data_IF_497037511512
#
_entry.id   IF_497037511512
#
_cell.length_a   1.000
_cell.length_b   1.000
_cell.length_c   1.000
_cell.angle_alpha   90.00
_cell.angle_beta   90.00
_cell.angle_gamma   90.00
#
_symmetry.space_group_name_H-M   'P 1'
#
loop_
_entity.id
_entity.type
_entity.pdbx_description
1 polymer ?
#
# COMPACT_ATOMS: atom_id res chain seq x y z
N UNK A 1 -18.77 19.39 -63.78
CA UNK A 1 -17.98 20.08 -64.98
C UNK A 1 -17.41 21.39 -64.70
N UNK A 2 -16.02 21.61 -65.20
CA UNK A 2 -14.40 22.21 -65.23
C UNK A 2 -14.24 22.83 -63.58
N UNK A 3 -13.36 21.67 -63.78
CA UNK A 3 -11.59 22.38 -64.09
C UNK A 3 -11.17 23.71 -63.36
N UNK A 4 -9.96 23.96 -63.09
CA UNK A 4 -8.24 23.17 -62.46
C UNK A 4 -7.85 24.66 -61.94
N UNK A 5 -6.71 24.48 -60.91
CA UNK A 5 -5.66 25.01 -60.63
C UNK A 5 -5.68 25.01 -59.23
N UNK A 6 -4.52 24.64 -58.57
CA UNK A 6 -3.26 24.23 -58.49
C UNK A 6 -2.35 25.43 -58.09
N UNK A 7 -2.14 25.42 -56.96
CA UNK A 7 -0.92 26.60 -56.76
C UNK A 7 -0.53 25.45 -55.29
N UNK A 8 1.04 25.40 -55.33
CA UNK A 8 1.72 24.63 -54.46
C UNK A 8 2.41 25.64 -54.00
N UNK A 9 2.77 25.85 -52.83
CA UNK A 9 3.68 26.53 -52.30
C UNK A 9 4.49 26.04 -51.05
N UNK A 10 5.25 25.43 -51.23
CA UNK A 10 6.53 24.59 -50.25
C UNK A 10 7.80 25.55 -50.16
N UNK A 11 7.49 26.28 -48.59
CA UNK A 11 9.15 26.78 -48.17
C UNK A 11 9.41 25.72 -46.86
N UNK A 12 10.39 25.45 -47.07
CA UNK A 12 11.06 24.78 -46.43
C UNK A 12 12.35 25.64 -45.22
N UNK A 13 11.94 25.75 -44.38
CA UNK A 13 12.88 26.17 -43.23
C UNK A 13 14.25 25.21 -42.84
N UNK A 14 15.58 25.02 -42.98
CA UNK A 14 16.38 24.53 -41.94
C UNK A 14 17.21 25.22 -41.57
N UNK A 15 16.52 24.42 -40.08
CA UNK A 15 17.79 25.47 -39.19
C UNK A 15 18.61 24.20 -38.54
N UNK A 16 19.85 24.11 -38.96
CA UNK A 16 20.84 23.69 -38.76
C UNK A 16 21.21 24.30 -36.98
N UNK A 17 21.01 23.46 -36.03
CA UNK A 17 21.37 23.32 -34.45
C UNK A 17 22.99 22.42 -34.64
N UNK A 18 24.36 23.14 -34.30
CA UNK A 18 25.50 22.58 -34.30
C UNK A 18 25.40 22.30 -32.65
N UNK A 19 25.52 20.53 -31.95
CA UNK A 19 25.43 21.09 -31.05
C UNK A 19 27.23 20.17 -30.65
N UNK A 20 27.86 21.62 -29.55
CA UNK A 20 29.40 21.16 -29.51
C UNK A 20 29.00 20.54 -28.00
N UNK A 21 30.19 18.96 -28.39
CA UNK A 21 30.52 18.16 -26.86
C UNK A 21 31.13 18.98 -26.23
N UNK A 22 30.96 19.59 -24.82
CA UNK A 22 32.09 19.97 -24.33
C UNK A 22 32.18 18.25 -23.31
N UNK A 23 33.92 17.93 -23.34
CA UNK A 23 34.19 16.68 -22.92
C UNK A 23 34.39 17.16 -21.29
N UNK A 24 33.51 16.80 -20.28
CA UNK A 24 34.39 16.53 -18.86
C UNK A 24 35.30 15.82 -17.79
N UNK A 25 36.49 16.42 -17.89
CA UNK A 25 37.32 15.35 -17.33
C UNK A 25 37.11 14.33 -16.05
N UNK A 26 36.83 12.88 -15.94
CA UNK A 26 36.07 12.65 -14.94
C UNK A 26 37.72 11.88 -14.43
N UNK A 27 37.97 12.22 -13.02
CA UNK A 27 38.65 11.80 -12.35
C UNK A 27 38.44 10.65 -11.65
N UNK A 28 38.59 9.81 -11.89
CA UNK A 28 38.00 8.37 -10.95
C UNK A 28 39.30 8.42 -9.82
N UNK A 29 38.23 8.21 -8.86
CA UNK A 29 39.13 7.76 -7.31
C UNK A 29 39.69 6.53 -7.21
N UNK A 30 41.13 6.56 -6.92
CA UNK A 30 42.05 5.08 -6.47
C UNK A 30 41.04 4.31 -5.68
N UNK A 31 40.81 2.96 -5.46
CA UNK A 31 39.67 2.19 -4.87
C UNK A 31 40.97 2.03 -3.95
N UNK A 32 41.07 2.55 -2.14
CA UNK A 32 42.08 1.40 -1.14
C UNK A 32 41.61 -0.23 -1.28
N UNK A 33 42.42 -0.72 -1.36
CA UNK A 33 42.46 -2.54 -1.07
C UNK A 33 42.03 -2.68 0.32
N UNK A 34 41.23 -3.78 0.93
CA UNK A 34 41.05 -3.69 1.97
C UNK A 34 41.83 -4.55 3.16
N UNK A 35 42.08 -4.42 4.26
CA UNK A 35 43.08 -5.41 4.92
C UNK A 35 42.75 -6.41 5.51
N UNK A 36 43.63 -7.94 5.74
CA UNK A 36 42.79 -8.69 6.61
C UNK A 36 42.30 -9.02 7.93
N UNK A 37 41.01 -9.77 8.25
CA UNK A 37 41.00 -10.10 9.14
C UNK A 37 41.35 -11.31 9.53
N UNK A 38 41.65 -11.22 11.19
CA UNK A 38 42.20 -12.46 11.60
C UNK A 38 41.02 -13.39 11.74
N UNK A 39 41.71 -14.73 11.82
CA UNK A 39 41.01 -16.02 11.95
C UNK A 39 40.48 -16.33 13.42
N UNK A 40 39.33 -16.84 13.65
CA UNK A 40 38.63 -17.35 15.21
C UNK A 40 39.59 -18.37 15.83
N UNK A 41 39.76 -18.11 17.34
CA UNK A 41 40.59 -19.14 17.80
C UNK A 41 39.41 -20.29 18.58
N UNK A 42 39.79 -22.08 18.19
CA UNK A 42 38.68 -22.87 19.00
C UNK A 42 39.44 -23.28 20.35
N UNK A 43 38.30 -23.28 21.04
CA UNK A 43 38.30 -24.16 22.16
C UNK A 43 37.13 -25.03 22.36
N UNK A 44 36.69 -26.26 22.73
CA UNK A 44 36.67 -27.40 23.50
C UNK A 44 35.44 -27.56 24.10
N UNK A 45 34.44 -27.91 23.85
CA UNK A 45 33.78 -29.36 24.97
C UNK A 45 34.27 -30.28 25.36
N UNK A 46 33.72 -31.15 26.32
CA UNK A 46 32.87 -31.82 26.42
C UNK A 46 32.38 -32.06 28.12
N UNK A 47 30.86 -32.49 28.27
CA UNK A 47 30.72 -33.81 28.82
C UNK A 47 29.08 -33.46 29.06
N UNK A 48 28.05 -34.62 29.45
CA UNK A 48 27.78 -36.17 29.40
C UNK A 48 26.72 -36.26 29.67
N UNK A 49 26.15 -37.33 28.66
CA UNK A 49 24.99 -37.76 29.30
C UNK A 49 24.73 -39.01 30.32
N UNK A 50 23.68 -38.93 30.94
CA UNK A 50 22.75 -40.23 30.71
C UNK A 50 21.31 -40.19 30.54
N UNK A 51 21.05 -41.28 29.26
CA UNK A 51 19.93 -41.56 29.07
C UNK A 51 18.69 -42.06 30.23
N UNK A 52 17.17 -42.81 29.57
CA UNK A 52 15.97 -42.14 30.19
C UNK A 52 15.33 -43.70 30.73
N UNK A 53 14.13 -42.92 31.52
CA UNK A 53 13.20 -44.25 30.82
C UNK A 53 11.86 -43.69 31.38
N UNK A 54 10.89 -44.00 30.85
CA UNK A 54 9.32 -43.38 30.55
C UNK A 54 7.99 -43.02 31.27
N UNK A 55 7.01 -41.84 30.59
CA UNK A 55 6.39 -41.95 31.41
C UNK A 55 4.90 -42.14 29.84
N UNK A 56 4.00 -41.72 30.73
CA UNK A 56 2.79 -42.81 29.67
C UNK A 56 1.98 -41.73 29.04
N UNK A 57 0.90 -41.91 28.13
CA UNK A 57 0.70 -40.42 27.13
C UNK A 57 -0.78 -39.71 27.97
N UNK A 58 -0.27 -38.37 27.96
CA UNK A 58 -1.44 -37.21 28.21
C UNK A 58 -2.10 -36.51 26.89
N UNK A 59 -3.45 -36.02 26.91
CA UNK A 59 -3.75 -36.29 25.53
C UNK A 59 -3.03 -34.51 24.78
N UNK A 60 -3.37 -34.72 23.56
CA UNK A 60 -2.74 -33.25 22.90
C UNK A 60 -3.93 -32.26 22.74
N UNK A 61 -3.37 -31.62 23.70
CA UNK A 61 -4.26 -30.12 23.97
C UNK A 61 -3.62 -29.41 21.80
N UNK A 62 -4.44 -29.32 21.81
CA UNK A 62 -4.51 -28.79 20.14
C UNK A 62 -3.99 -27.64 20.55
N UNK A 63 -2.95 -27.24 19.81
CA UNK A 63 -2.24 -25.77 19.59
C UNK A 63 -2.85 -24.89 18.71
N UNK A 64 -3.90 -24.20 19.05
CA UNK A 64 -4.11 -23.67 17.61
C UNK A 64 -3.01 -22.76 16.98
N UNK A 65 -2.83 -22.96 15.63
CA UNK A 65 -2.38 -21.90 15.27
C UNK A 65 -2.52 -20.42 14.27
N UNK A 66 -2.76 -19.49 15.55
CA UNK A 66 -3.37 -18.67 14.70
C UNK A 66 -2.37 -18.06 14.02
N UNK A 67 -2.17 -17.42 12.66
CA UNK A 67 -1.49 -16.67 11.47
C UNK A 67 -0.39 -16.14 12.40
N UNK A 68 1.31 -16.40 12.16
CA UNK A 68 2.07 -15.54 12.84
C UNK A 68 2.57 -14.15 12.41
N UNK A 69 2.26 -13.39 13.02
CA UNK A 69 2.31 -12.18 12.65
C UNK A 69 4.04 -11.61 12.64
N UNK A 70 4.68 -10.90 12.06
CA UNK A 70 5.76 -11.12 11.49
C UNK A 70 6.45 -10.15 12.64
N UNK A 71 7.55 -10.25 13.27
CA UNK A 71 7.91 -10.32 14.34
C UNK A 71 8.62 -8.71 14.70
N UNK A 72 7.59 -7.97 15.01
CA UNK A 72 7.77 -6.73 16.13
C UNK A 72 8.37 -6.87 17.30
N UNK A 73 8.98 -6.62 18.49
CA UNK A 73 9.38 -6.72 19.97
C UNK A 73 8.06 -6.76 20.31
N UNK A 74 7.41 -8.36 20.51
CA UNK A 74 6.72 -8.68 21.00
C UNK A 74 5.21 -7.81 21.73
N UNK A 75 5.74 -7.38 22.86
CA UNK A 75 4.75 -6.80 23.48
C UNK A 75 4.93 -5.02 22.94
N UNK A 76 5.30 -4.27 22.11
CA UNK A 76 5.12 -3.18 22.00
C UNK A 76 4.56 -2.13 20.72
N UNK A 77 3.45 -1.53 21.09
CA UNK A 77 2.78 -1.29 19.34
C UNK A 77 3.13 -0.58 18.33
N UNK A 78 2.75 -0.87 17.18
CA UNK A 78 3.25 -0.75 15.93
C UNK A 78 2.40 -0.62 14.86
N UNK A 79 3.09 0.18 14.12
CA UNK A 79 2.05 0.78 12.55
C UNK A 79 2.12 -0.09 11.71
N UNK A 80 0.73 -0.41 11.28
CA UNK A 80 0.75 -1.00 10.36
C UNK A 80 1.34 -0.04 8.73
N UNK A 81 2.32 -0.49 8.23
CA UNK A 81 2.85 0.55 7.00
C UNK A 81 2.03 0.84 6.05
N UNK A 82 1.50 -0.42 5.80
CA UNK A 82 0.33 -0.11 4.72
C UNK A 82 -0.91 0.50 4.61
N UNK A 83 -1.14 0.71 5.90
CA UNK A 83 -2.43 1.35 6.27
C UNK A 83 -2.35 2.97 6.14
N UNK A 84 -0.55 3.27 6.32
CA UNK A 84 -0.61 4.37 6.67
C UNK A 84 -1.38 5.43 5.32
N UNK A 85 -1.77 6.72 5.42
CA UNK A 85 -2.44 7.48 4.49
C UNK A 85 -2.07 8.84 4.78
N UNK A 86 -1.53 9.49 4.01
CA UNK A 86 -0.73 11.21 4.06
C UNK A 86 -1.50 11.96 3.49
N UNK A 87 -2.65 12.75 3.40
CA UNK A 87 -3.60 13.70 2.20
C UNK A 87 -3.59 15.34 2.99
N UNK A 88 -2.96 15.83 1.63
CA UNK A 88 -3.27 17.49 1.98
C UNK A 88 -4.91 17.96 1.58
N UNK A 89 -5.29 18.73 2.99
CA UNK A 89 -6.42 19.22 3.44
C UNK A 89 -6.12 20.85 2.74
N UNK A 90 -6.81 20.83 1.60
CA UNK A 90 -6.94 22.52 1.22
C UNK A 90 -7.66 23.01 1.40
N UNK A 91 -7.33 24.72 2.06
CA UNK A 91 -8.18 25.66 2.58
C UNK A 91 -8.40 26.50 1.52
N UNK A 92 -9.81 26.82 1.25
CA UNK A 92 -9.86 28.16 0.38
C UNK A 92 -9.32 29.53 0.94
N UNK A 93 -8.69 29.47 1.84
CA UNK A 93 -8.08 30.58 2.53
C UNK A 93 -6.51 30.82 3.13
N UNK A 94 -5.91 31.72 3.05
CA UNK A 94 -4.49 31.75 3.21
C UNK A 94 -4.68 33.02 4.36
N UNK A 95 -4.23 33.20 5.70
CA UNK A 95 -3.79 34.55 6.48
C UNK A 95 -5.04 35.38 6.07
N UNK A 96 -6.19 34.82 6.49
CA UNK A 96 -7.68 35.68 5.84
C UNK A 96 -7.26 35.90 4.65
N UNK A 97 -6.43 35.85 3.77
CA UNK A 97 -6.80 36.01 1.79
C UNK A 97 -7.12 35.03 1.40
N UNK A 98 -8.66 35.38 0.93
CA UNK A 98 -9.54 34.45 -0.12
C UNK A 98 -8.86 34.18 -1.63
N UNK A 99 -8.18 34.91 -1.96
CA UNK A 99 -7.41 35.06 -3.26
C UNK A 99 -6.13 33.75 -3.60
N UNK A 100 -5.73 33.08 -2.22
CA UNK A 100 -4.96 31.96 -2.10
C UNK A 100 -5.28 31.20 -1.08
N UNK A 101 -5.28 29.92 -1.84
CA UNK A 101 -5.33 28.67 -1.13
C UNK A 101 -4.17 27.86 -0.22
N UNK A 102 -4.49 27.62 0.59
CA UNK A 102 -3.31 27.05 1.12
C UNK A 102 -3.85 25.46 1.94
N UNK A 103 -2.97 24.94 2.61
CA UNK A 103 -3.27 23.57 3.06
C UNK A 103 -2.40 23.43 4.51
N UNK A 104 -3.29 21.99 4.69
CA UNK A 104 -2.95 21.26 6.41
C UNK A 104 -2.85 19.73 5.66
N UNK A 105 -1.98 18.75 6.60
CA UNK A 105 -2.21 17.44 6.90
C UNK A 105 -3.61 16.86 7.28
N UNK A 106 -3.54 15.75 6.62
CA UNK A 106 -4.73 14.65 6.88
C UNK A 106 -3.80 13.20 6.79
N UNK A 107 -4.31 12.40 8.18
CA UNK A 107 -3.28 11.54 7.96
C UNK A 107 -4.68 10.30 8.76
N UNK A 108 -4.38 9.27 8.05
CA UNK A 108 -4.74 7.78 8.24
C UNK A 108 -3.98 6.84 8.93
N UNK A 109 -4.56 6.06 9.47
CA UNK A 109 -3.10 5.12 9.72
C UNK A 109 -3.87 4.02 10.95
N UNK A 110 -3.75 2.63 11.00
CA UNK A 110 -3.77 1.53 11.81
C UNK A 110 -2.60 1.18 12.89
N UNK A 111 -2.72 1.13 13.90
CA UNK A 111 -2.02 0.68 15.20
C UNK A 111 -1.96 -0.67 15.60
N UNK A 112 -1.39 -1.34 15.85
CA UNK A 112 -1.27 -2.84 16.51
C UNK A 112 -1.00 -2.28 17.70
N UNK A 113 -1.73 -3.41 18.40
CA UNK A 113 -1.94 -3.03 19.83
C UNK A 113 -0.55 -4.19 20.55
N UNK A 114 -0.21 -4.32 21.78
CA UNK A 114 -0.82 -3.10 23.05
C UNK A 114 -1.35 -1.61 22.83
N UNK A 115 -2.03 -1.68 22.64
CA UNK A 115 -2.23 0.32 24.02
C UNK A 115 -2.79 0.15 24.73
N UNK A 116 -2.02 0.58 25.70
CA UNK A 116 -2.73 0.39 27.26
C UNK A 116 -3.82 2.32 27.29
N UNK A 117 -4.14 1.81 29.04
CA UNK A 117 -4.85 3.05 29.00
C UNK A 117 -4.26 3.99 28.87
N UNK A 118 -4.69 5.21 29.00
CA UNK A 118 -4.25 6.45 29.40
C UNK A 118 -2.90 7.06 28.23
N UNK A 119 -3.10 5.81 27.21
CA UNK A 119 -1.94 6.33 26.19
C UNK A 119 -2.92 7.37 25.14
N UNK A 120 -1.96 8.11 24.31
CA UNK A 120 -2.45 9.24 23.45
C UNK A 120 -1.63 9.55 22.35
N UNK A 121 -1.98 8.90 20.86
CA UNK A 121 -1.96 8.75 19.83
C UNK A 121 -2.02 10.21 18.88
N UNK A 122 -0.38 10.91 18.49
CA UNK A 122 -0.30 11.85 18.40
C UNK A 122 0.78 11.56 16.51
N UNK A 123 0.50 12.92 16.18
CA UNK A 123 1.09 13.12 14.77
C UNK A 123 1.57 14.52 14.82
N UNK A 124 3.15 14.95 14.47
CA UNK A 124 3.90 15.62 14.59
C UNK A 124 4.31 16.14 13.02
N UNK A 125 4.03 16.94 12.37
CA UNK A 125 4.39 17.38 11.10
C UNK A 125 5.61 18.95 11.08
N UNK A 126 6.74 18.22 10.40
CA UNK A 126 8.10 19.77 10.29
C UNK A 126 8.27 19.90 8.93
N UNK A 127 9.00 21.08 8.43
CA UNK A 127 8.87 21.52 7.37
C UNK A 127 10.56 21.31 7.63
N UNK A 128 11.16 21.18 6.52
CA UNK A 128 12.83 20.68 6.28
C UNK A 128 13.02 22.20 6.15
N UNK A 129 13.90 22.92 6.98
CA UNK A 129 14.28 24.23 7.15
C UNK A 129 13.76 25.08 8.32
N UNK A 130 12.72 24.35 8.27
CA UNK A 130 11.76 25.55 8.92
C UNK A 130 11.18 24.86 10.50
N UNK A 131 11.73 24.04 10.87
CA UNK A 131 11.59 23.38 11.80
C UNK A 131 10.26 22.58 12.49
N UNK A 132 9.44 22.57 13.68
CA UNK A 132 7.94 22.07 13.74
C UNK A 132 7.20 22.67 13.36
N UNK A 133 5.97 22.21 12.53
CA UNK A 133 5.33 23.19 11.74
C UNK A 133 3.39 22.62 12.78
N UNK A 134 2.50 21.93 12.85
CA UNK A 134 1.58 21.27 13.01
C UNK A 134 1.69 19.66 13.86
N UNK A 135 1.22 19.69 15.17
CA UNK A 135 1.33 18.70 16.53
C UNK A 135 -0.41 18.52 16.63
N UNK A 136 -1.02 17.35 16.18
CA UNK A 136 -2.27 17.31 16.87
C UNK A 136 -2.01 15.94 17.42
N UNK A 137 -3.20 15.95 18.38
CA UNK A 137 -3.44 14.26 18.88
C UNK A 137 -4.98 13.42 18.14
N UNK A 138 -4.75 12.32 17.90
CA UNK A 138 -5.51 11.18 17.10
C UNK A 138 -6.26 10.62 17.97
N UNK A 139 -7.59 10.05 17.47
CA UNK A 139 -8.75 9.77 18.17
C UNK A 139 -7.81 8.38 18.63
N UNK A 140 -7.71 7.89 19.73
CA UNK A 140 -6.66 6.67 20.49
C UNK A 140 -7.72 6.03 21.40
N UNK A 141 -7.91 4.17 21.05
CA UNK A 141 -8.08 3.53 21.87
C UNK A 141 -7.42 2.78 22.37
N UNK A 142 -8.09 1.86 23.34
CA UNK A 142 -7.34 1.06 24.19
C UNK A 142 -7.13 -0.26 23.56
N UNK A 143 -6.17 -0.76 23.20
CA UNK A 143 -5.84 -1.82 22.16
C UNK A 143 -4.93 -3.25 22.78
N UNK A 144 -6.09 -4.23 22.71
CA UNK A 144 -5.42 -5.24 22.96
C UNK A 144 -4.18 -5.78 22.43
N UNK A 145 -3.14 -6.65 22.58
CA UNK A 145 -2.52 -7.28 21.81
C UNK A 145 -2.97 -8.43 21.04
N UNK A 146 -2.68 -7.92 19.56
CA UNK A 146 -3.35 -9.00 18.53
C UNK A 146 -4.17 -8.43 17.81
N UNK A 147 -4.54 -7.27 17.96
CA UNK A 147 -5.60 -6.46 17.73
C UNK A 147 -4.88 -5.38 17.09
N UNK A 148 -5.86 -4.51 16.52
CA UNK A 148 -5.48 -3.10 15.21
C UNK A 148 -6.89 -1.92 15.85
N UNK A 149 -6.41 -1.07 16.08
CA UNK A 149 -7.32 0.28 15.54
C UNK A 149 -6.96 0.84 14.71
N UNK A 150 -8.07 1.55 14.05
CA UNK A 150 -7.55 2.68 12.52
C UNK A 150 -7.90 3.74 13.45
N UNK A 151 -6.66 4.99 13.54
CA UNK A 151 -7.36 5.92 13.47
C UNK A 151 -7.04 7.19 12.65
N UNK A 152 -7.62 8.26 12.65
CA UNK A 152 -7.31 9.66 11.58
C UNK A 152 -7.23 10.71 12.42
N UNK A 153 -6.98 11.70 11.98
CA UNK A 153 -6.98 12.97 12.48
C UNK A 153 -6.02 14.04 11.76
N UNK A 154 -6.43 15.31 12.19
CA UNK A 154 -5.70 16.54 11.28
C UNK A 154 -6.93 17.39 10.39
N UNK A 155 -6.49 17.53 9.14
CA UNK A 155 -7.57 18.36 8.32
C UNK A 155 -8.53 19.83 9.07
N UNK A 156 -9.37 19.95 9.60
CA UNK A 156 -10.58 20.30 10.31
C UNK A 156 -9.75 20.66 11.14
N UNK A 157 -9.62 19.58 12.20
CA UNK A 157 -8.97 20.04 13.12
C UNK A 157 -7.84 20.96 13.67
N UNK A 158 -7.62 20.85 12.21
CA UNK A 158 -5.89 22.18 12.26
C UNK A 158 -6.39 23.24 11.78
N UNK A 159 -6.39 24.70 13.26
CA UNK A 159 -6.51 25.85 13.12
C UNK A 159 -6.27 26.21 11.09
N UNK A 160 -7.33 26.88 10.94
CA UNK A 160 -6.71 27.90 9.32
C UNK A 160 -5.13 28.57 9.12
N UNK A 161 -4.77 29.02 10.32
CA UNK A 161 -3.85 30.12 10.80
C UNK A 161 -2.68 29.05 10.66
N UNK A 162 -2.61 27.92 10.83
CA UNK A 162 -1.71 27.14 10.44
C UNK A 162 -1.44 26.31 9.29
N UNK A 163 -2.66 26.81 8.11
CA UNK A 163 -1.96 26.71 6.73
C UNK A 163 -1.23 27.29 5.98
N UNK A 164 -0.50 26.26 5.08
CA UNK A 164 0.97 27.00 4.55
C UNK A 164 0.77 26.60 2.91
N UNK A 165 1.41 27.21 2.00
CA UNK A 165 1.38 27.02 0.87
C UNK A 165 3.20 26.36 0.22
N UNK A 166 3.33 25.82 0.80
CA UNK A 166 4.63 25.30 1.01
C UNK A 166 4.56 24.13 -0.02
N UNK A 167 5.42 23.82 -0.70
CA UNK A 167 5.20 22.55 -1.79
C UNK A 167 6.96 21.51 -1.47
N UNK A 168 6.97 20.68 -1.85
CA UNK A 168 8.47 19.89 -2.14
C UNK A 168 7.82 18.58 -0.49
N UNK A 169 9.02 18.18 0.10
CA UNK A 169 9.42 17.21 1.18
C UNK A 169 8.76 17.99 2.90
N UNK A 170 7.79 16.94 3.00
CA UNK A 170 7.74 16.99 4.56
C UNK A 170 7.58 16.14 5.15
N UNK A 171 8.31 16.21 6.30
CA UNK A 171 8.59 14.93 7.23
C UNK A 171 7.56 15.03 8.63
N UNK A 172 7.25 13.65 8.85
CA UNK A 172 5.89 13.28 9.98
C UNK A 172 6.58 12.09 10.94
N UNK A 173 6.38 12.55 11.93
CA UNK A 173 6.53 11.32 13.12
C UNK A 173 4.79 10.98 13.58
N UNK A 174 4.96 9.37 14.11
CA UNK A 174 3.12 9.06 14.18
C UNK A 174 4.05 8.30 16.27
N UNK A 175 3.75 9.45 17.12
CA UNK A 175 3.90 8.93 17.94
C UNK A 175 2.94 8.45 19.22
N UNK A 176 3.66 8.10 20.52
CA UNK A 176 2.30 7.96 21.56
C UNK A 176 3.02 8.20 22.59
N UNK A 177 2.33 9.06 23.41
CA UNK A 177 2.25 9.29 24.64
C UNK A 177 1.62 8.65 25.82
N UNK A 178 2.15 8.18 26.76
CA UNK A 178 1.37 7.59 28.04
C UNK A 178 1.39 8.29 29.45
N UNK A 179 0.41 9.10 29.71
CA UNK A 179 0.94 10.13 31.13
C UNK A 179 0.52 9.21 32.43
N UNK A 180 0.22 8.19 32.10
CA UNK A 180 -0.09 7.50 33.61
C UNK A 180 1.31 6.53 33.71
N UNK A 181 2.28 6.36 33.07
CA UNK A 181 3.09 5.34 32.92
C UNK A 181 4.38 5.83 32.33
N UNK A 182 4.60 7.74 32.15
CA UNK A 182 5.60 8.40 31.92
C UNK A 182 6.48 8.12 30.99
N UNK A 183 5.83 7.83 29.61
CA UNK A 183 6.36 7.55 28.73
C UNK A 183 6.09 8.62 27.32
N UNK A 184 6.93 8.65 26.34
CA UNK A 184 6.69 9.05 24.67
C UNK A 184 7.57 7.83 23.72
N UNK A 185 6.84 7.87 22.65
CA UNK A 185 7.66 6.49 21.60
C UNK A 185 7.10 6.91 20.43
N UNK A 186 8.31 6.78 19.39
CA UNK A 186 8.06 6.94 18.16
C UNK A 186 7.48 5.79 17.61
N UNK A 187 6.48 6.09 17.00
CA UNK A 187 6.16 4.24 16.41
C UNK A 187 6.26 4.31 14.69
N UNK A 188 6.57 5.33 14.36
CA UNK A 188 6.72 5.69 12.76
C UNK A 188 7.17 7.07 12.58
N UNK A 189 8.16 6.72 11.78
CA UNK A 189 8.01 8.26 10.86
C UNK A 189 8.84 8.06 9.27
N UNK A 190 8.13 9.22 8.70
CA UNK A 190 7.63 9.48 7.24
C UNK A 190 8.43 10.39 6.30
N UNK A 191 8.04 10.70 5.33
CA UNK A 191 8.52 11.87 4.20
C UNK A 191 7.45 11.79 3.20
N UNK A 192 6.66 12.52 3.07
CA UNK A 192 5.92 12.72 2.24
C UNK A 192 6.24 13.66 1.18
N UNK A 193 5.60 13.78 -0.13
CA UNK A 193 5.88 14.92 -1.39
C UNK A 193 4.93 15.42 -1.45
N UNK A 194 4.70 16.96 -1.25
CA UNK A 194 3.17 17.55 -1.67
C UNK A 194 3.74 18.32 -3.09
N UNK A 195 2.35 18.46 -3.32
CA UNK A 195 2.81 19.02 -4.85
C UNK A 195 1.07 20.12 -5.28
N UNK A 196 0.93 20.67 -5.80
CA UNK A 196 -0.16 21.58 -6.26
C UNK A 196 -0.47 21.31 -7.28
N UNK A 197 -1.84 21.75 -7.94
CA UNK A 197 -2.34 21.89 -9.46
C UNK A 197 -3.05 23.02 -8.96
N UNK A 198 -3.08 23.96 -10.37
CA UNK A 198 -4.41 24.88 -10.32
C UNK A 198 -6.08 23.99 -10.16
N UNK A 199 -7.02 24.66 -9.28
CA UNK A 199 -8.45 24.32 -8.93
C UNK A 199 -8.89 24.51 -10.33
N UNK A 200 -10.35 23.93 -10.76
CA UNK A 200 -11.21 24.43 -11.67
C UNK A 200 -12.24 25.72 -11.51
N UNK A 201 -11.68 26.48 -10.85
CA UNK A 201 -12.20 27.76 -10.75
C UNK A 201 -11.55 28.65 -11.56
N UNK A 202 -12.46 29.76 -12.45
CA UNK A 202 -11.82 30.48 -13.74
C UNK A 202 -11.73 31.85 -13.52
N UNK A 203 -12.75 32.27 -12.20
CA UNK A 203 -13.10 33.49 -11.90
C UNK A 203 -11.39 34.33 -11.91
N UNK A 204 -11.82 36.06 -11.80
CA UNK A 204 -9.98 36.63 -12.32
C UNK A 204 -9.03 36.72 -11.06
N UNK A 205 -9.93 36.43 -10.16
CA UNK A 205 -9.06 36.24 -8.63
C UNK A 205 -8.29 35.13 -8.71
N UNK A 206 -8.74 33.67 -8.83
CA UNK A 206 -8.56 32.41 -9.07
C UNK A 206 -7.17 31.96 -9.63
N UNK A 207 -6.16 32.98 -9.97
CA UNK A 207 -5.07 32.66 -10.30
C UNK A 207 -4.20 32.17 -9.04
N UNK A 208 -4.54 31.94 -7.81
CA UNK A 208 -3.63 31.58 -6.79
C UNK A 208 -3.95 30.17 -6.17
N UNK A 209 -5.44 29.87 -7.04
CA UNK A 209 -6.60 28.97 -5.99
C UNK A 209 -6.11 27.33 -6.38
N UNK A 210 -4.52 26.91 -5.80
CA UNK A 210 -4.07 26.05 -5.79
C UNK A 210 -4.58 24.62 -5.21
N UNK A 211 -4.70 23.81 -5.42
CA UNK A 211 -5.87 22.09 -4.36
C UNK A 211 -4.01 22.07 -4.52
N UNK A 212 -3.81 21.42 -3.33
CA UNK A 212 -2.42 20.95 -2.85
C UNK A 212 -2.99 19.26 -2.75
N UNK A 213 -1.73 18.36 -3.37
CA UNK A 213 -1.89 16.64 -2.89
C UNK A 213 -0.88 16.30 -2.70
N UNK A 214 -0.66 15.10 -2.14
CA UNK A 214 0.41 14.37 -1.36
C UNK A 214 0.55 13.61 -3.19
N UNK A 215 1.96 13.31 -3.27
CA UNK A 215 2.22 12.40 -4.11
C UNK A 215 2.61 10.71 -4.06
N UNK A 216 1.51 10.15 -4.55
CA UNK A 216 1.63 8.37 -4.50
C UNK A 216 1.89 7.53 -5.39
N UNK A 217 2.57 7.46 -6.10
CA UNK A 217 3.07 7.00 -7.49
C UNK A 217 3.83 6.16 -6.94
N UNK A 218 4.63 5.89 -5.85
CA UNK A 218 5.22 4.98 -5.09
C UNK A 218 4.20 3.82 -5.21
N UNK A 219 3.36 3.94 -4.97
CA UNK A 219 1.76 2.89 -4.59
C UNK A 219 1.58 1.73 -5.85
N UNK A 220 1.91 2.02 -6.83
CA UNK A 220 1.65 1.98 -8.13
C UNK A 220 1.87 0.78 -8.64
N UNK A 221 3.20 0.32 -8.20
CA UNK A 221 4.04 -1.08 -8.67
C UNK A 221 3.17 -2.13 -7.76
N UNK A 222 2.99 -1.53 -6.01
CA UNK A 222 2.98 -2.47 -4.93
C UNK A 222 1.38 -3.01 -5.09
N UNK A 223 1.00 -4.26 -4.80
CA UNK A 223 0.02 -4.98 -4.79
C UNK A 223 -0.03 -5.37 -3.35
N UNK A 224 -0.99 -6.19 -3.00
CA UNK A 224 -1.46 -6.93 -1.57
C UNK A 224 -2.15 -8.44 -1.67
N UNK A 225 -1.93 -9.13 -1.47
CA UNK A 225 -2.11 -10.66 -1.18
C UNK A 225 -3.15 -10.92 0.14
N UNK A 226 -4.36 -10.95 0.13
CA UNK A 226 -4.85 -11.60 1.84
C UNK A 226 -5.77 -12.55 2.18
N UNK A 227 -6.45 -12.78 2.85
CA UNK A 227 -7.28 -13.42 3.01
C UNK A 227 -8.21 -12.99 3.88
N UNK A 228 -9.24 -12.49 3.72
CA UNK A 228 -10.59 -12.23 5.11
C UNK A 228 -11.18 -13.56 5.26
N UNK A 229 -11.58 -12.89 6.59
CA UNK A 229 -12.61 -13.89 7.33
C UNK A 229 -14.10 -13.87 6.41
N UNK A 230 -14.63 -15.06 7.11
CA UNK A 230 -15.94 -14.88 5.99
C UNK A 230 -17.18 -14.04 6.59
N UNK A 231 -17.92 -13.21 6.32
CA UNK A 231 -18.74 -12.27 6.56
C UNK A 231 -19.86 -12.91 7.15
N UNK A 232 -19.96 -13.22 8.66
CA UNK A 232 -20.68 -14.07 9.39
C UNK A 232 -20.78 -12.11 10.69
N UNK A 233 -22.17 -12.64 11.00
CA UNK A 233 -22.92 -11.56 11.71
C UNK A 233 -22.34 -11.51 13.29
N UNK A 234 -21.44 -12.99 13.51
CA UNK A 234 -20.63 -12.74 14.85
C UNK A 234 -18.97 -12.20 14.74
N UNK A 235 -18.80 -11.27 14.75
CA UNK A 235 -17.72 -11.09 14.68
C UNK A 235 -16.84 -11.81 15.24
N UNK A 236 -16.92 -12.35 16.97
CA UNK A 236 -15.88 -13.10 17.23
C UNK A 236 -15.98 -14.88 17.23
N UNK A 237 -16.86 -15.27 16.43
CA UNK A 237 -17.03 -16.45 15.84
C UNK A 237 -15.77 -16.86 15.46
N UNK A 238 -15.08 -18.00 15.71
CA UNK A 238 -13.77 -18.66 15.30
C UNK A 238 -13.80 -19.55 14.43
N UNK A 239 -14.88 -19.87 13.94
CA UNK A 239 -15.20 -20.49 12.49
C UNK A 239 -15.44 -19.49 11.58
N UNK A 240 -15.17 -18.26 11.17
CA UNK A 240 -14.80 -17.08 10.11
C UNK A 240 -13.64 -17.32 9.48
N UNK A 241 -12.50 -18.32 10.10
CA UNK A 241 -11.37 -18.56 9.61
C UNK A 241 -11.82 -19.91 8.74
N UNK A 242 -12.35 -20.61 9.16
CA UNK A 242 -12.88 -22.13 8.62
C UNK A 242 -13.00 -22.29 7.05
N UNK A 243 -13.77 -20.64 6.24
CA UNK A 243 -13.38 -20.61 4.99
C UNK A 243 -13.90 -19.20 4.72
N UNK A 244 -12.08 -18.62 4.25
CA UNK A 244 -11.96 -17.42 4.25
C UNK A 244 -12.78 -17.09 2.61
N UNK A 245 -12.09 -15.56 2.63
CA UNK A 245 -12.45 -15.31 1.25
C UNK A 245 -10.66 -14.62 0.73
N UNK A 246 -10.86 -15.06 -0.45
CA UNK A 246 -9.54 -14.41 -1.28
C UNK A 246 -9.51 -12.89 -1.67
N UNK A 247 -8.49 -12.06 -1.44
CA UNK A 247 -8.91 -10.96 -1.72
C UNK A 247 -7.28 -10.56 -2.28
N UNK A 248 -7.66 -9.47 -3.37
CA UNK A 248 -6.35 -9.00 -3.77
C UNK A 248 -6.47 -6.96 -3.76
N UNK A 249 -5.55 -6.61 -3.46
CA UNK A 249 -5.69 -5.10 -3.45
C UNK A 249 -4.49 -4.52 -4.43
N UNK A 250 -4.97 -3.66 -4.84
CA UNK A 250 -3.90 -2.71 -5.98
C UNK A 250 -4.29 -1.06 -6.48
N UNK A 251 -3.17 -0.70 -6.75
CA UNK A 251 -3.58 0.76 -7.11
C UNK A 251 -3.81 1.36 -8.43
N UNK A 252 -4.32 2.07 -8.60
CA UNK A 252 -4.64 3.00 -9.83
C UNK A 252 -4.52 4.57 -9.67
N UNK A 253 -4.18 5.31 -10.25
CA UNK A 253 -4.14 6.62 -10.30
C UNK A 253 -4.79 7.06 -11.32
N UNK A 254 -5.96 8.54 -11.42
CA UNK A 254 -6.19 9.08 -11.95
C UNK A 254 -8.31 8.57 -11.77
N UNK A 255 -9.11 9.29 -12.72
CA UNK A 255 -10.45 9.14 -11.93
C UNK A 255 -10.55 7.74 -12.90
N UNK A 256 -11.50 6.73 -11.96
CA UNK A 256 -11.67 5.70 -12.35
C UNK A 256 -13.42 5.23 -12.34
N UNK A 257 -13.61 5.31 -13.43
CA UNK A 257 -14.94 5.13 -13.69
C UNK A 257 -15.12 3.89 -14.32
N UNK A 258 -16.33 2.48 -13.69
CA UNK A 258 -16.58 1.53 -13.43
C UNK A 258 -15.83 0.27 -12.39
N UNK A 259 -15.62 -0.83 -13.21
CA UNK A 259 -15.29 -2.36 -12.57
C UNK A 259 -13.91 -2.63 -13.42
N UNK A 260 -13.37 -2.92 -12.35
CA UNK A 260 -11.87 -3.85 -13.24
C UNK A 260 -12.30 -5.37 -13.15
N UNK A 261 -11.99 -6.32 -13.63
CA UNK A 261 -12.67 -7.70 -13.63
C UNK A 261 -11.10 -8.64 -13.93
N UNK A 262 -10.75 -8.75 -12.72
CA UNK A 262 -9.41 -9.51 -12.09
C UNK A 262 -9.52 -10.90 -12.80
N UNK A 263 -8.54 -11.55 -13.32
CA UNK A 263 -8.68 -13.01 -13.86
C UNK A 263 -7.54 -13.89 -13.25
N UNK A 264 -7.91 -15.11 -12.28
CA UNK A 264 -6.88 -15.46 -11.96
C UNK A 264 -6.27 -16.57 -12.36
N UNK A 265 -5.02 -17.16 -12.41
CA UNK A 265 -4.31 -17.86 -13.29
C UNK A 265 -3.32 -18.87 -12.95
N UNK A 266 -3.58 -20.47 -13.06
CA UNK A 266 -2.72 -21.40 -12.68
C UNK A 266 -2.29 -22.44 -13.62
N UNK A 267 -0.86 -22.68 -13.42
CA UNK A 267 -0.57 -23.81 -14.55
C UNK A 267 -0.39 -23.38 -16.01
N UNK A 268 -0.91 -21.56 -16.35
CA UNK A 268 -0.93 -21.21 -17.52
C UNK A 268 -2.25 -20.78 -18.21
N UNK A 269 -3.39 -21.63 -17.10
CA UNK A 269 -5.20 -21.38 -17.48
C UNK A 269 -5.81 -21.06 -16.74
N UNK A 270 -7.01 -20.10 -17.38
CA UNK A 270 -7.66 -18.98 -15.56
C UNK A 270 -8.04 -20.13 -14.84
N UNK A 271 -8.55 -20.03 -13.69
CA UNK A 271 -8.89 -21.10 -13.12
C UNK A 271 -10.11 -19.74 -11.93
N UNK A 272 -10.80 -20.84 -11.13
CA UNK A 272 -11.59 -19.98 -10.31
C UNK A 272 -12.94 -19.64 -10.58
N UNK A 273 -13.37 -19.90 -11.70
CA UNK A 273 -14.75 -19.95 -12.44
C UNK A 273 -15.59 -20.38 -12.23
N UNK A 274 -16.73 -20.20 -11.66
CA UNK A 274 -17.72 -21.17 -11.44
C UNK A 274 -19.20 -21.05 -12.68
N UNK A 275 -19.82 -21.76 -12.98
CA UNK A 275 -20.63 -22.02 -13.98
C UNK A 275 -22.09 -22.33 -13.90
N UNK A 276 -23.15 -21.69 -14.16
CA UNK A 276 -24.42 -22.12 -13.65
C UNK A 276 -25.66 -21.84 -15.17
N UNK A 277 -25.91 -23.05 -15.71
CA UNK A 277 -27.00 -22.99 -16.84
C UNK A 277 -26.06 -22.09 -17.85
N UNK A 278 -24.86 -22.58 -17.71
CA UNK A 278 -23.89 -21.92 -19.33
C UNK A 278 -23.51 -20.48 -18.68
N UNK A 279 -23.97 -19.73 -17.61
CA UNK A 279 -23.54 -18.82 -16.96
C UNK A 279 -22.30 -18.25 -15.81
N UNK A 280 -21.60 -17.65 -16.48
CA UNK A 280 -20.62 -17.35 -15.29
C UNK A 280 -21.70 -16.78 -14.16
N UNK A 281 -21.80 -17.34 -12.76
CA UNK A 281 -22.71 -17.01 -11.48
C UNK A 281 -21.77 -16.72 -10.33
N UNK A 282 -20.25 -16.13 -10.50
CA UNK A 282 -19.48 -16.03 -8.87
C UNK A 282 -18.34 -15.34 -9.73
N UNK A 283 -18.31 -14.11 -10.71
CA UNK A 283 -17.44 -13.05 -11.23
C UNK A 283 -16.44 -12.55 -9.72
N UNK A 284 -15.66 -12.67 -10.04
CA UNK A 284 -14.76 -12.27 -8.64
C UNK A 284 -14.76 -10.68 -9.35
N UNK A 285 -14.53 -10.09 -8.65
CA UNK A 285 -15.54 -8.23 -8.48
C UNK A 285 -14.12 -7.52 -7.53
N UNK A 286 -13.79 -5.90 -8.77
CA UNK A 286 -13.11 -5.49 -8.15
C UNK A 286 -13.91 -4.02 -8.29
N UNK A 287 -14.23 -3.36 -7.33
CA UNK A 287 -15.71 -2.54 -7.23
C UNK A 287 -15.43 -2.14 -5.98
N UNK A 288 -14.63 -2.21 -4.41
CA UNK A 288 -14.34 -1.44 -3.43
C UNK A 288 -13.46 -0.86 -3.02
N UNK A 289 -13.57 0.46 -3.24
CA UNK A 289 -12.16 1.28 -3.12
C UNK A 289 -11.94 1.11 -1.50
N UNK A 290 -11.22 0.61 -1.13
CA UNK A 290 -10.31 0.49 0.01
C UNK A 290 -9.87 1.72 0.68
N UNK A 291 -9.14 2.23 -0.34
CA UNK A 291 -8.40 4.12 0.05
C UNK A 291 -8.89 4.58 -1.15
N UNK A 292 -9.10 5.92 -1.25
CA UNK A 292 -8.84 6.93 -1.87
C UNK A 292 -8.15 8.17 -1.51
N UNK A 293 -7.01 8.02 -2.18
CA UNK A 293 -6.67 9.56 -1.97
C UNK A 293 -6.97 10.67 -3.23
N UNK A 294 -8.09 11.39 -2.90
CA UNK A 294 -8.77 12.56 -3.91
C UNK A 294 -8.24 13.90 -2.80
N UNK A 295 -7.83 14.93 -4.31
CA UNK A 295 -8.02 16.67 -3.72
C UNK A 295 -9.14 16.71 -2.75
N UNK A 296 -8.86 17.47 -2.17
CA UNK A 296 -10.11 18.21 -1.55
C UNK A 296 -11.13 18.84 -1.88
N UNK A 297 -11.10 20.06 -3.35
CA UNK A 297 -11.21 20.00 -4.63
C UNK A 297 -11.29 19.97 -5.57
N UNK A 298 -11.89 20.16 -6.46
CA UNK A 298 -11.95 19.69 -8.53
C UNK A 298 -10.71 20.99 -8.73
N UNK A 299 -10.27 19.67 -9.50
CA UNK A 299 -8.74 20.76 -10.18
C UNK A 299 -9.00 20.19 -11.88
N UNK A 300 -7.84 20.86 -12.14
CA UNK A 300 -7.93 21.30 -13.72
C UNK A 300 -6.32 20.44 -13.90
N UNK A 301 -6.10 19.74 -15.04
CA UNK A 301 -7.38 18.57 -15.81
C UNK A 301 -7.79 18.17 -14.07
N UNK A 302 -9.08 17.72 -14.36
CA UNK A 302 -10.00 16.77 -13.54
C UNK A 302 -9.54 15.68 -13.80
N UNK A 303 -9.55 14.67 -12.29
CA UNK A 303 -9.33 13.09 -12.20
C UNK A 303 -7.83 12.96 -12.09
N UNK A 304 -6.79 13.84 -12.63
CA UNK A 304 -5.08 13.09 -12.78
C UNK A 304 -4.67 13.10 -11.21
N UNK A 305 -5.01 13.44 -10.36
CA UNK A 305 -4.54 13.55 -8.58
C UNK A 305 -4.77 12.94 -7.52
N UNK A 306 -6.12 11.58 -8.48
CA UNK A 306 -6.41 10.93 -8.06
C UNK A 306 -5.79 9.21 -7.43
N UNK A 307 -5.35 9.00 -6.35
CA UNK A 307 -4.82 7.83 -6.27
C UNK A 307 -5.39 6.40 -5.65
N UNK A 308 -5.87 5.57 -6.35
CA UNK A 308 -7.33 4.35 -5.28
C UNK A 308 -6.74 2.91 -5.70
N UNK A 309 -6.89 2.61 -4.09
CA UNK A 309 -6.41 1.27 -3.99
C UNK A 309 -7.81 0.45 -3.99
N UNK A 310 -7.92 -0.25 -5.35
CA UNK A 310 -8.75 -1.47 -5.34
C UNK A 310 -8.88 -2.12 -4.76
N UNK A 311 -10.02 -2.91 -4.07
CA UNK A 311 -9.80 -4.09 -3.66
C UNK A 311 -10.89 -4.86 -4.32
N UNK A 312 -10.54 -6.31 -4.96
CA UNK A 312 -11.11 -7.09 -5.38
C UNK A 312 -11.06 -8.41 -4.36
N UNK A 313 -12.28 -9.22 -4.91
CA UNK A 313 -12.54 -10.36 -3.74
C UNK A 313 -12.80 -11.57 -5.22
N UNK A 314 -12.81 -12.71 -4.77
CA UNK A 314 -12.63 -13.56 -5.84
C UNK A 314 -13.69 -14.90 -4.94
N UNK A 315 -14.99 -14.16 -5.23
CA UNK A 315 -16.12 -15.23 -4.08
C UNK A 315 -15.90 -16.53 -4.75
N UNK A 316 -15.72 -17.41 -5.94
CA UNK A 316 -15.17 -18.94 -6.20
C UNK A 316 -14.34 -19.74 -5.88
N UNK A 317 -13.50 -18.21 -5.08
CA UNK A 317 -11.65 -19.32 -5.18
C UNK A 317 -11.38 -18.79 -3.31
N UNK A 318 -11.50 -20.00 -2.57
CA UNK A 318 -11.03 -20.00 -1.15
C UNK A 318 -9.57 -20.78 -1.45
N UNK A 319 -8.88 -20.33 -0.16
CA UNK A 319 -7.63 -21.08 0.36
C UNK A 319 -7.75 -22.41 0.95
N UNK A 320 -8.93 -22.45 1.50
CA UNK A 320 -9.07 -23.86 1.95
C UNK A 320 -10.79 -23.95 2.93
N UNK A 321 -11.44 -24.43 2.79
CA UNK A 321 -12.88 -25.21 3.26
C UNK A 321 -12.41 -26.33 5.00
N UNK A 322 -12.81 -26.14 5.47
CA UNK A 322 -12.69 -27.04 6.84
C UNK A 322 -14.17 -26.76 7.49
N UNK A 323 -15.23 -26.64 7.10
CA UNK A 323 -16.36 -26.91 7.31
C UNK A 323 -16.47 -28.16 7.40
N UNK A 324 -16.97 -28.15 8.17
CA UNK A 324 -17.56 -30.07 8.61
C UNK A 324 -18.52 -30.67 7.23
N UNK A 325 -19.48 -30.02 6.78
CA UNK A 325 -20.15 -30.45 5.97
C UNK A 325 -19.77 -29.51 4.79
N UNK A 326 -18.55 -29.86 3.50
CA UNK A 326 -18.78 -29.33 2.27
C UNK A 326 -19.70 -29.58 1.39
N UNK A 327 -20.63 -29.08 1.75
CA UNK A 327 -22.66 -29.16 0.37
C UNK A 327 -21.86 -27.94 -0.41
N UNK A 328 -21.22 -29.00 -1.78
CA UNK A 328 -21.39 -28.22 -2.59
C UNK A 328 -22.20 -27.23 -3.04
N UNK A 329 -22.07 -26.29 -3.27
CA UNK A 329 -22.88 -25.08 -3.14
C UNK A 329 -24.02 -25.34 -4.53
N UNK A 330 -24.82 -24.84 -4.57
CA UNK A 330 -26.09 -24.70 -5.34
C UNK A 330 -25.21 -24.19 -6.90
N UNK A 331 -23.82 -23.58 -7.06
CA UNK A 331 -23.32 -23.70 -8.25
C UNK A 331 -22.10 -24.60 -8.53
N UNK A 332 -22.14 -25.45 -7.88
CA UNK A 332 -20.86 -26.59 -7.63
C UNK A 332 -19.66 -26.48 -7.10
N UNK A 333 -18.71 -26.95 -6.84
CA UNK A 333 -17.79 -26.72 -6.02
C UNK A 333 -16.74 -25.47 -6.12
N UNK A 334 -16.46 -24.85 -5.35
CA UNK A 334 -14.96 -23.87 -5.03
C UNK A 334 -13.86 -24.27 -5.73
N UNK A 335 -13.15 -22.89 -6.34
CA UNK A 335 -11.75 -23.58 -6.61
C UNK A 335 -10.89 -23.07 -5.30
N UNK A 336 -9.98 -24.52 -4.53
CA UNK A 336 -9.30 -24.34 -3.47
C UNK A 336 -8.22 -24.54 -3.70
N UNK A 337 -7.05 -23.44 -2.92
CA UNK A 337 -5.94 -23.45 -2.95
C UNK A 337 -5.09 -24.37 -2.38
N UNK A 338 -5.73 -25.22 -1.24
CA UNK A 338 -5.15 -25.94 -0.80
C UNK A 338 -5.46 -27.23 -1.76
N UNK A 339 -6.01 -27.33 -2.71
CA UNK A 339 -5.75 -28.53 -3.30
C UNK A 339 -4.97 -28.60 -4.66
N UNK A 340 -4.57 -26.76 -5.45
CA UNK A 340 -3.58 -26.81 -6.39
C UNK A 340 -2.98 -26.03 -5.21
N UNK A 341 -1.78 -26.28 -5.08
CA UNK A 341 -0.95 -25.74 -4.56
C UNK A 341 0.31 -25.23 -5.57
N UNK A 342 1.00 -23.59 -5.71
CA UNK A 342 2.40 -23.59 -5.62
C UNK A 342 1.99 -21.77 -6.41
N UNK A 343 2.41 -22.12 -8.14
CA UNK A 343 2.74 -20.17 -8.50
C UNK A 343 1.22 -19.73 -9.14
N UNK A 344 0.36 -18.20 -8.89
CA UNK A 344 -0.26 -18.04 -9.28
C UNK A 344 -0.15 -16.91 -10.24
N UNK A 345 -0.59 -16.50 -11.06
CA UNK A 345 -0.90 -14.71 -11.39
C UNK A 345 -2.29 -14.53 -11.82
N UNK A 346 -2.49 -12.75 -11.56
CA UNK A 346 -3.54 -11.83 -11.48
C UNK A 346 -3.51 -11.45 -12.21
N UNK A 347 -4.29 -11.41 -13.71
CA UNK A 347 -4.47 -10.47 -14.71
C UNK A 347 -5.57 -9.81 -14.06
N UNK A 348 -5.75 -8.13 -14.53
CA UNK A 348 -6.76 -7.32 -14.36
C UNK A 348 -7.02 -6.47 -15.62
N UNK A 349 -8.12 -7.07 -15.89
CA UNK A 349 -8.71 -5.80 -16.97
C UNK A 349 -9.16 -4.60 -16.64
N UNK A 350 -9.36 -3.44 -17.10
CA UNK A 350 -9.79 -2.60 -17.05
C UNK A 350 -10.75 -2.03 -18.72
N UNK A 351 -12.09 -1.82 -18.61
CA UNK A 351 -12.53 -1.00 -19.92
C UNK A 351 -12.02 -2.16 -20.93
N UNK A 352 -11.72 -3.26 -21.02
CA UNK A 352 -11.14 -3.72 -21.58
C UNK A 352 -9.84 -4.13 -21.98
N UNK A 353 -8.79 -3.41 -21.43
CA UNK A 353 -7.67 -3.20 -21.31
C UNK A 353 -6.87 -3.95 -20.28
N UNK A 354 -6.01 -4.54 -20.65
CA UNK A 354 -4.91 -5.24 -19.46
C UNK A 354 -4.22 -4.00 -18.57
N UNK A 355 -4.39 -4.10 -17.42
CA UNK A 355 -4.29 -2.99 -16.71
C UNK A 355 -3.28 -3.23 -15.34
N UNK A 356 -3.22 -4.40 -15.19
CA UNK A 356 -2.39 -4.69 -13.95
C UNK A 356 -2.02 -6.48 -14.14
N UNK A 357 -0.83 -6.65 -14.25
CA UNK A 357 -0.32 -8.74 -13.59
C UNK A 357 0.57 -8.23 -12.16
N UNK A 358 0.29 -9.78 -12.19
CA UNK A 358 1.19 -9.89 -10.06
C UNK A 358 1.53 -11.26 -10.72
N UNK A 359 2.20 -11.89 -9.15
CA UNK A 359 2.26 -13.14 -9.29
C UNK A 359 2.51 -13.62 -7.95
N UNK A 360 1.82 -14.42 -7.28
CA UNK A 360 1.75 -14.75 -5.68
C UNK A 360 2.20 -16.50 -5.54
N UNK A 361 2.48 -17.05 -4.96
CA UNK A 361 2.51 -18.24 -4.46
C UNK A 361 1.56 -19.15 -3.03
N UNK A 362 1.03 -20.17 -3.58
CA UNK A 362 0.54 -20.49 -2.14
C UNK A 362 0.78 -22.07 -2.15
N UNK A 363 1.28 -22.76 -0.39
CA UNK A 363 1.60 -23.75 0.15
C UNK A 363 0.42 -24.83 -0.09
N UNK A 364 0.97 -26.52 0.57
CA UNK A 364 0.14 -27.01 0.05
C UNK A 364 -1.18 -26.92 0.99
N UNK A 365 -1.15 -26.24 2.21
CA UNK A 365 -2.19 -25.83 3.17
C UNK A 365 -3.51 -24.92 2.41
N UNK A 366 -2.80 -24.53 1.28
CA UNK A 366 -3.34 -23.43 0.67
C UNK A 366 -3.48 -21.90 1.40
N UNK A 367 -2.51 -21.89 2.14
CA UNK A 367 -1.91 -20.25 2.85
C UNK A 367 -1.15 -19.68 1.57
N UNK A 368 -0.93 -18.21 1.93
CA UNK A 368 -0.23 -17.18 0.94
C UNK A 368 1.42 -18.16 1.22
N UNK A 369 2.35 -18.20 0.61
CA UNK A 369 3.77 -18.17 0.92
C UNK A 369 4.13 -16.61 0.91
N UNK A 370 4.46 -16.15 2.19
CA UNK A 370 5.70 -14.94 2.22
C UNK A 370 7.33 -14.87 1.54
N UNK A 371 6.88 -14.25 0.63
CA UNK A 371 7.95 -13.83 -0.48
C UNK A 371 9.21 -13.09 0.42
N UNK A 372 8.95 -12.81 1.57
CA UNK A 372 9.89 -12.23 2.55
C UNK A 372 9.87 -10.78 2.64
N UNK A 373 9.18 -9.95 1.76
CA UNK A 373 9.02 -8.56 1.84
C UNK A 373 8.65 -8.35 2.81
N UNK A 374 6.90 -8.84 3.21
CA UNK A 374 6.27 -8.23 4.45
C UNK A 374 7.46 -8.30 5.74
N UNK A 375 7.85 -9.46 5.82
CA UNK A 375 8.32 -9.73 7.14
C UNK A 375 9.88 -9.01 7.54
N UNK A 376 10.51 -9.01 5.90
CA UNK A 376 11.78 -7.91 6.25
C UNK A 376 11.69 -6.83 6.39
N UNK A 377 10.30 -6.00 6.02
CA UNK A 377 10.10 -4.51 6.16
C UNK A 377 9.37 -4.25 7.35
N UNK A 378 9.12 -5.34 8.14
CA UNK A 378 7.62 -5.06 9.70
C UNK A 378 6.62 -4.86 9.15
N UNK A 379 6.05 -5.09 7.72
CA UNK A 379 5.02 -4.25 7.40
C UNK A 379 4.17 -4.06 9.25
N UNK A 380 3.66 -4.78 9.68
CA UNK A 380 2.65 -4.65 10.54
C UNK A 380 1.09 -4.93 10.00
N UNK A 381 1.04 -5.88 8.84
CA UNK A 381 -0.11 -6.44 8.82
C UNK A 381 0.25 -7.85 8.16
N UNK A 382 -0.84 -8.40 7.88
CA UNK A 382 -1.46 -10.03 7.90
C UNK A 382 -1.18 -10.36 5.64
N UNK A 383 -0.87 -8.99 5.57
CA UNK A 383 -1.18 -9.20 4.24
C UNK A 383 0.38 -9.20 3.28
N UNK A 384 0.45 -10.31 2.42
CA UNK A 384 1.65 -10.67 1.48
C UNK A 384 1.51 -9.02 0.55
N UNK A 385 2.62 -8.91 0.42
CA UNK A 385 3.22 -7.63 -0.43
C UNK A 385 3.61 -8.18 -1.50
N UNK A 386 3.39 -7.82 -2.65
CA UNK A 386 3.75 -8.39 -4.77
C UNK A 386 3.66 -7.54 -5.35
N UNK A 387 4.96 -7.77 -6.14
CA UNK A 387 5.19 -6.34 -7.28
C UNK A 387 3.94 -6.64 -8.04
N UNK A 388 3.55 -5.41 -8.62
CA UNK A 388 2.75 -5.23 -9.64
C UNK A 388 3.38 -4.39 -10.80
N UNK A 389 2.98 -5.32 -12.16
CA UNK A 389 3.60 -4.74 -13.36
C UNK A 389 2.74 -4.04 -13.42
N UNK A 390 2.97 -2.49 -13.77
CA UNK A 390 1.49 -1.82 -14.43
C UNK A 390 2.00 -1.82 -15.85
N UNK A 391 0.51 -1.76 -17.09
CA UNK A 391 0.25 -1.98 -17.68
C UNK A 391 -0.67 -0.87 -18.67
N UNK A 392 -0.62 -0.72 -19.55
CA UNK A 392 -0.76 0.70 -20.44
C UNK A 392 -0.25 1.87 -20.05
N UNK A 393 -1.67 3.04 -20.27
CA UNK A 393 -1.28 4.50 -20.21
C UNK A 393 -2.48 5.20 -19.35
N UNK A 394 -3.44 3.95 -18.55
CA UNK A 394 -4.51 4.59 -17.68
C UNK A 394 -4.44 5.47 -16.61
N UNK A 395 -3.10 5.08 -15.83
CA UNK A 395 -2.49 5.76 -14.92
C UNK A 395 -2.13 7.29 -15.24
N UNK A 396 -1.92 7.46 -17.01
CA UNK A 396 -1.32 8.84 -17.16
C UNK A 396 0.42 8.41 -16.91
N UNK A 397 0.69 10.09 -16.64
CA UNK A 397 2.43 10.16 -16.67
C UNK A 397 2.54 9.88 -14.67
N UNK A 398 3.88 8.72 -14.58
CA UNK A 398 3.59 8.69 -13.34
C UNK A 398 5.31 8.33 -13.09
N UNK A 399 5.95 8.70 -11.73
CA UNK A 399 7.15 8.14 -11.49
C UNK A 399 7.45 6.35 -11.17
N UNK A 400 8.00 5.85 -12.29
CA UNK A 400 8.22 4.56 -12.17
C UNK A 400 8.95 3.89 -11.16
N UNK A 401 9.41 5.34 -10.39
CA UNK A 401 11.11 4.81 -9.59
C UNK A 401 10.54 5.03 -8.45
N UNK A 402 10.06 5.72 -8.14
CA UNK A 402 8.91 6.64 -6.91
C UNK A 402 9.21 5.55 -5.96
N UNK A 403 8.93 4.61 -6.14
CA UNK A 403 9.23 3.41 -4.89
C UNK A 403 9.92 2.85 -4.35
N UNK A 404 11.60 3.60 -5.00
CA UNK A 404 12.49 3.42 -4.28
C UNK A 404 13.22 4.22 -3.25
N UNK A 405 12.90 4.90 -3.43
CA UNK A 405 13.17 6.18 -2.24
C UNK A 405 11.57 6.97 -1.58
N UNK A 406 10.53 6.70 -1.96
CA UNK A 406 9.69 7.38 -1.15
C UNK A 406 8.33 6.11 -1.18
N UNK A 407 8.98 5.17 -1.10
CA UNK A 407 7.54 4.07 -0.54
C UNK A 407 7.85 3.99 0.79
N UNK A 408 6.26 4.10 1.00
CA UNK A 408 5.99 4.26 2.34
C UNK A 408 6.38 5.16 3.09
N UNK A 409 6.50 6.41 2.35
CA UNK A 409 6.59 7.37 2.60
C UNK A 409 8.68 7.94 3.25
N UNK A 410 9.23 7.28 2.08
CA UNK A 410 10.63 7.30 2.28
C UNK A 410 11.33 5.78 3.30
N UNK A 411 10.40 4.92 3.18
CA UNK A 411 10.76 3.68 4.15
C UNK A 411 10.81 2.35 3.36
N UNK A 412 11.47 2.84 2.07
CA UNK A 412 11.61 1.54 0.88
C UNK A 412 12.04 0.31 1.65
N UNK A 413 11.32 -0.45 0.82
CA UNK A 413 10.61 -2.03 0.87
C UNK A 413 11.97 -2.87 0.59
N UNK A 414 13.28 -3.31 1.60
CA UNK A 414 14.21 -4.42 1.22
C UNK A 414 13.36 -5.95 0.15
N UNK A 415 13.99 -6.38 -0.52
CA UNK A 415 14.05 -7.33 -1.25
C UNK A 415 12.34 -7.46 -2.56
N UNK A 416 12.16 -5.83 -2.65
CA UNK A 416 11.15 -5.82 -3.72
C UNK A 416 11.74 -5.14 -5.12
N UNK A 417 11.42 -5.34 -5.71
CA UNK A 417 11.46 -4.91 -7.15
C UNK A 417 10.50 -5.29 -8.33
N UNK A 418 10.08 -4.04 -8.88
CA UNK A 418 9.39 -4.16 -9.62
C UNK A 418 9.83 -4.68 -11.29
N UNK A 419 8.58 -6.02 -11.44
CA UNK A 419 8.77 -6.68 -12.58
C UNK A 419 9.45 -6.19 -13.95
#
# INVERSE_FOLDING_TARGET
MRKRSLIMFAFMFLFGVQTALAQLPIKIPKISKPKPQPAPTETAQPTSNPKPQPAQPQPESRNETKPTTAAGGEDQPTVAKDSVQVRAFTFSVYRKNYDVWSWVPKIEYRVNGPIASGSQLYVEFTIPGSGPWVKFDCKTEETQKGFSSKTECGAREIPEDKGITYIGPVNFSIRMRNELAGGDQTLFTGKMKVAKVHSNEEAPNAANHFVYYVDHDWNLPIGYVFYEPEDRWDRDDPRRWAKPKFSLAFWTRGESSGFAEPHLFHGGKEVGKVYYNGAEVSKPSCGTTEVQHNPTQSTTPAGQFIWTRWKCTFYSVLPWDKTANRTEGIFGPMYLFSENPGDYEIKVMYQGHLIRSLKFAVDAEGKLVDNGIATANKLGSDRVIVPVQVIGDQDGPWDRMAWKTDAFYGNPLKGFSVP
#
